data_IF_065646118258
#
_entry.id   IF_065646118258
#
_cell.length_a   1.000
_cell.length_b   1.000
_cell.length_c   1.000
_cell.angle_alpha   90.00
_cell.angle_beta   90.00
_cell.angle_gamma   90.00
#
_symmetry.space_group_name_H-M   'P 1'
#
loop_
_entity.id
_entity.type
_entity.pdbx_description
1 polymer ?
#
# COMPACT_ATOMS: atom_id res chain seq x y z
N UNK A 1 -16.61 7.08 -1.13
CA UNK A 1 -15.76 6.44 -0.73
C UNK A 1 -15.83 4.95 -0.75
N UNK A 2 -14.93 4.05 -1.04
CA UNK A 2 -14.56 2.69 -1.01
C UNK A 2 -13.76 2.34 -0.14
N UNK A 3 -13.70 1.07 0.43
CA UNK A 3 -13.24 0.63 1.69
C UNK A 3 -12.12 -0.61 0.81
N UNK A 4 -10.85 -0.29 0.49
CA UNK A 4 -9.93 -1.20 0.14
C UNK A 4 -8.97 -1.92 0.98
N UNK A 5 -8.87 -3.24 1.04
CA UNK A 5 -7.74 -4.05 2.24
C UNK A 5 -6.78 -4.58 1.13
N UNK A 6 -5.43 -3.65 1.39
CA UNK A 6 -4.75 -4.18 0.64
C UNK A 6 -3.67 -5.68 1.72
N UNK A 7 -3.40 -6.27 0.93
CA UNK A 7 -2.46 -7.89 1.44
C UNK A 7 -1.51 -7.97 0.59
N UNK A 8 -0.07 -8.23 1.36
CA UNK A 8 0.84 -8.36 0.78
C UNK A 8 1.81 -9.63 1.42
N UNK A 9 2.71 -10.50 0.89
CA UNK A 9 3.42 -10.99 1.25
C UNK A 9 5.19 -9.99 1.64
N UNK A 10 5.54 -9.85 2.84
CA UNK A 10 6.74 -9.11 2.85
C UNK A 10 7.45 -9.48 3.96
N UNK A 11 8.67 -10.05 3.95
CA UNK A 11 10.05 -10.56 4.87
C UNK A 11 10.37 -9.43 5.31
N UNK A 12 10.68 -8.69 6.35
CA UNK A 12 11.13 -8.24 7.19
C UNK A 12 12.26 -8.69 8.30
N UNK A 13 13.53 -7.69 8.24
CA UNK A 13 14.65 -7.48 9.55
C UNK A 13 13.77 -7.19 11.10
N UNK A 14 14.38 -7.01 12.02
CA UNK A 14 13.79 -6.50 13.00
C UNK A 14 13.91 -5.29 12.89
N UNK A 15 12.84 -4.50 13.82
CA UNK A 15 12.58 -2.96 13.63
C UNK A 15 12.10 -2.60 11.69
N UNK A 16 11.95 -3.24 10.95
CA UNK A 16 11.78 -2.97 9.85
C UNK A 16 10.34 -2.89 9.64
N UNK A 17 8.89 -2.44 8.89
CA UNK A 17 7.80 -1.70 8.45
C UNK A 17 7.96 -2.05 7.35
N UNK A 18 6.68 -2.09 6.72
CA UNK A 18 5.97 -2.51 5.39
C UNK A 18 4.95 -1.59 5.47
N UNK A 19 5.01 -0.58 4.51
CA UNK A 19 4.39 0.53 4.68
C UNK A 19 3.40 0.58 2.66
N UNK A 20 2.28 1.15 2.33
CA UNK A 20 2.35 1.27 1.28
C UNK A 20 2.18 2.85 1.32
N UNK A 21 2.19 2.98 -0.55
CA UNK A 21 2.59 4.23 -0.70
C UNK A 21 2.00 5.00 -2.30
N UNK A 22 0.99 5.77 -2.64
CA UNK A 22 0.53 5.97 -4.03
C UNK A 22 -0.05 7.21 -4.34
N UNK A 23 -0.44 7.21 -5.62
CA UNK A 23 -0.68 7.90 -6.38
C UNK A 23 -1.83 9.21 -5.72
N UNK A 24 -2.61 8.91 -4.73
CA UNK A 24 -3.80 9.27 -4.03
C UNK A 24 -3.86 10.94 -4.12
N UNK A 25 -5.08 11.29 -4.77
CA UNK A 25 -5.07 12.96 -5.51
C UNK A 25 -5.79 13.85 -4.09
N UNK A 26 -6.36 12.96 -3.47
CA UNK A 26 -7.15 14.04 -2.91
C UNK A 26 -7.50 14.42 -1.31
N UNK A 27 -7.36 15.64 -0.95
CA UNK A 27 -7.59 16.17 0.73
C UNK A 27 -9.07 15.35 0.63
N UNK A 28 -9.04 15.79 2.16
CA UNK A 28 -8.70 15.80 3.68
C UNK A 28 -7.54 14.46 4.05
N UNK A 29 -7.87 13.78 3.15
CA UNK A 29 -6.95 12.49 3.68
C UNK A 29 -5.72 11.81 2.46
N UNK A 30 -4.85 11.87 2.64
CA UNK A 30 -3.77 11.43 1.64
C UNK A 30 -3.54 9.92 2.23
N UNK A 31 -4.71 8.89 1.96
CA UNK A 31 -4.95 8.10 2.44
C UNK A 31 -3.42 6.55 2.17
N UNK A 32 -3.03 7.23 0.96
CA UNK A 32 -2.24 6.46 0.48
C UNK A 32 -0.57 7.30 0.48
N UNK A 33 -0.73 8.87 1.08
CA UNK A 33 0.39 9.64 1.59
C UNK A 33 1.07 10.35 0.45
N UNK A 34 0.16 9.96 -0.87
CA UNK A 34 0.58 10.88 -2.43
C UNK A 34 2.08 10.71 -2.64
N UNK A 35 2.68 10.04 -2.62
CA UNK A 35 4.16 9.24 -2.58
C UNK A 35 4.74 10.42 -1.72
N UNK A 36 4.32 10.70 -0.89
CA UNK A 36 5.28 10.97 0.40
C UNK A 36 5.32 10.20 1.36
N UNK A 37 6.43 9.66 1.70
CA UNK A 37 7.11 8.39 2.27
C UNK A 37 6.68 8.89 3.97
N UNK A 38 6.32 10.06 4.62
CA UNK A 38 6.22 9.97 6.01
C UNK A 38 4.82 10.22 5.70
N UNK A 39 4.05 10.15 5.01
CA UNK A 39 2.35 9.98 5.10
C UNK A 39 2.20 8.56 4.15
N UNK A 40 3.51 7.56 4.21
CA UNK A 40 2.82 6.30 3.48
C UNK A 40 2.38 5.46 4.56
N UNK A 41 1.12 4.87 4.20
CA UNK A 41 0.37 4.02 5.29
C UNK A 41 0.98 2.79 5.75
N UNK A 42 0.80 2.63 7.17
CA UNK A 42 1.43 1.78 7.68
C UNK A 42 0.58 0.47 7.51
N UNK A 43 1.38 -0.67 7.11
CA UNK A 43 0.91 -2.41 7.20
C UNK A 43 0.93 -2.75 8.76
N UNK A 44 -0.48 -3.69 8.57
CA UNK A 44 -0.17 -4.52 10.21
C UNK A 44 0.38 -6.03 9.91
N UNK A 45 0.98 -6.49 10.76
CA UNK A 45 1.08 -8.54 11.01
C UNK A 45 1.09 -8.67 12.42
N UNK A 46 1.11 -10.02 12.57
CA UNK A 46 1.83 -10.24 13.69
C UNK A 46 2.35 -11.99 13.42
N UNK A 47 2.19 -12.29 15.25
CA UNK A 47 3.38 -13.71 14.63
C UNK A 47 2.80 -14.89 14.17
N UNK A 48 1.27 -14.88 14.07
CA UNK A 48 0.50 -15.67 13.81
C UNK A 48 -0.34 -15.56 12.11
N UNK A 49 0.17 -14.37 11.26
CA UNK A 49 0.21 -13.94 10.12
C UNK A 49 1.21 -13.62 9.24
N UNK A 50 2.35 -13.02 10.09
CA UNK A 50 3.79 -13.33 9.39
C UNK A 50 3.99 -14.07 8.43
N UNK A 51 4.65 -14.25 7.33
CA UNK A 51 5.14 -12.18 6.83
C UNK A 51 3.79 -11.78 5.95
N UNK A 52 2.54 -11.99 6.04
CA UNK A 52 1.18 -11.81 5.58
C UNK A 52 1.19 -10.11 6.09
N UNK A 53 1.12 -9.25 5.52
CA UNK A 53 0.93 -7.51 6.02
C UNK A 53 -0.09 -7.53 5.40
N UNK A 54 -1.30 -6.44 6.09
CA UNK A 54 -2.47 -6.15 5.49
C UNK A 54 -3.03 -4.46 6.23
N UNK A 55 -3.39 -3.71 5.56
CA UNK A 55 -3.97 -2.75 5.90
C UNK A 55 -5.45 -2.41 4.82
N UNK A 56 -6.27 -1.23 5.34
CA UNK A 56 -7.50 -1.20 4.80
C UNK A 56 -7.13 0.55 4.72
N UNK A 57 -7.74 0.51 3.69
CA UNK A 57 -7.88 2.23 3.00
C UNK A 57 -9.03 2.74 2.45
N UNK A 58 -9.40 3.80 2.94
CA UNK A 58 -10.70 4.23 2.63
C UNK A 58 -10.87 5.36 1.20
N UNK A 59 -11.27 4.66 -0.05
CA UNK A 59 -10.67 5.86 -1.08
C UNK A 59 -11.41 6.55 -1.88
N UNK A 60 -10.71 7.73 -2.10
CA UNK A 60 -12.28 8.46 -3.23
C UNK A 60 -11.94 7.78 -4.81
N UNK A 61 -11.91 6.64 -5.11
CA UNK A 61 -11.55 6.50 -6.76
C UNK A 61 -13.60 6.06 -7.09
N UNK A 62 -13.21 6.83 -8.52
CA UNK A 62 -14.59 6.56 -9.58
C UNK A 62 -14.37 5.52 -10.56
N UNK A 63 -16.02 5.35 -10.92
CA UNK A 63 -15.76 4.22 -11.86
C UNK A 63 -15.02 4.40 -13.27
N UNK A 64 -13.78 3.65 -13.36
CA UNK A 64 -13.14 3.73 -14.73
C UNK A 64 -11.88 4.33 -14.36
N UNK A 65 -11.37 5.39 -13.50
CA UNK A 65 -10.07 5.56 -12.88
C UNK A 65 -9.34 4.20 -11.79
N UNK A 66 -7.95 4.77 -11.93
CA UNK A 66 -7.44 3.87 -11.66
C UNK A 66 -5.53 5.02 -10.74
N UNK A 67 -5.70 4.54 -9.54
CA UNK A 67 -4.30 4.62 -8.59
C UNK A 67 -3.18 4.29 -9.11
N UNK A 68 -1.96 4.31 -8.87
CA UNK A 68 -0.53 3.69 -8.66
C UNK A 68 -0.27 4.07 -7.38
N UNK A 69 0.47 2.61 -7.00
CA UNK A 69 1.14 2.85 -5.76
C UNK A 69 2.02 1.88 -5.55
N UNK A 70 2.63 1.77 -4.77
CA UNK A 70 4.13 0.82 -4.18
C UNK A 70 3.65 0.52 -2.65
N UNK A 71 4.33 -1.00 -2.19
CA UNK A 71 4.78 -1.42 -1.13
C UNK A 71 6.33 -1.05 -0.94
N UNK A 72 6.59 -0.53 0.39
CA UNK A 72 8.00 0.03 0.79
C UNK A 72 8.35 -0.49 2.22
N UNK A 73 9.33 -1.19 2.74
CA UNK A 73 10.09 -1.06 3.43
C UNK A 73 10.70 -0.60 4.28
N UNK A 74 10.12 0.35 5.17
CA UNK A 74 10.92 1.06 5.93
C UNK A 74 11.76 1.10 7.26
N UNK A 75 12.99 1.40 7.03
CA UNK A 75 14.23 0.61 7.68
C UNK A 75 14.51 1.66 9.34
N UNK A 76 14.68 0.88 10.30
CA UNK A 76 14.54 2.02 12.17
C UNK A 76 15.52 2.96 11.75
N UNK A 77 16.37 3.04 10.73
CA UNK A 77 17.13 4.89 10.79
C UNK A 77 16.09 5.33 9.64
N UNK A 78 15.38 5.13 9.25
CA UNK A 78 14.34 5.91 8.05
C UNK A 78 14.61 5.40 6.75
N UNK A 79 15.65 5.07 6.67
CA UNK A 79 15.92 4.54 5.28
C UNK A 79 14.84 3.53 4.73
N UNK A 80 14.44 3.73 3.19
CA UNK A 80 13.32 2.93 2.55
C UNK A 80 13.63 2.14 1.34
N UNK A 81 13.25 1.03 1.19
CA UNK A 81 13.43 -0.06 0.15
C UNK A 81 12.37 0.45 -0.81
N UNK A 82 12.23 0.27 -1.59
CA UNK A 82 11.01 -0.02 -2.12
C UNK A 82 10.86 -1.09 -3.59
N UNK A 83 9.35 -1.82 -3.34
CA UNK A 83 9.64 -2.67 -4.50
C UNK A 83 10.07 -2.88 -5.90
N UNK A 84 10.19 -3.58 -6.20
CA UNK A 84 11.08 -3.68 -7.57
C UNK A 84 10.20 -3.31 -8.48
N UNK A 85 10.95 -2.85 -9.93
CA UNK A 85 9.74 -2.64 -10.78
C UNK A 85 9.12 -1.50 -11.05
N UNK A 86 7.66 -1.30 -11.99
CA UNK A 86 6.70 -0.53 -12.18
C UNK A 86 6.00 -0.25 -10.90
N UNK A 87 4.95 0.55 -10.98
CA UNK A 87 4.29 0.79 -10.32
C UNK A 87 3.06 -0.28 -9.97
N UNK A 88 2.60 -0.74 -8.97
CA UNK A 88 0.95 -1.27 -9.29
C UNK A 88 0.15 -0.58 -9.34
N UNK A 89 -1.09 -0.89 -10.35
CA UNK A 89 -2.26 -0.48 -10.29
C UNK A 89 -3.23 -0.85 -9.12
N UNK A 90 -4.37 0.07 -8.77
CA UNK A 90 -5.53 0.08 -8.11
C UNK A 90 -6.56 0.57 -8.97
N UNK A 91 -7.55 -0.52 -9.85
CA UNK A 91 -8.73 -0.01 -10.55
C UNK A 91 -10.01 0.04 -10.10
N UNK A 92 -10.90 0.63 -10.16
CA UNK A 92 -12.29 0.32 -10.00
C UNK A 92 -13.49 0.55 -11.36
N UNK A 93 -13.63 -1.05 -11.54
CA UNK A 93 -14.46 -1.10 -12.60
C UNK A 93 -15.46 -2.40 -12.88
N UNK A 94 -16.72 -2.47 -13.29
CA UNK A 94 -17.53 -2.82 -13.04
C UNK A 94 -18.45 -3.02 -11.69
N UNK A 95 -17.84 -2.20 -11.06
CA UNK A 95 -18.70 -1.77 -9.61
C UNK A 95 -17.55 -2.50 -8.31
N UNK A 96 -16.15 -3.05 -8.77
CA UNK A 96 -15.61 -3.76 -8.36
C UNK A 96 -14.15 -3.21 -8.05
N UNK A 97 -13.46 -3.75 -7.01
CA UNK A 97 -12.43 -2.92 -6.92
C UNK A 97 -10.97 -3.96 -7.23
N UNK A 98 -10.22 -3.62 -8.33
CA UNK A 98 -9.20 -4.41 -8.48
C UNK A 98 -7.49 -4.54 -8.35
N UNK A 99 -6.88 -5.06 -7.63
CA UNK A 99 -5.62 -4.35 -7.48
C UNK A 99 -4.15 -5.15 -7.41
N UNK A 100 -3.83 -5.25 -8.07
CA UNK A 100 -2.35 -5.73 -8.53
C UNK A 100 -1.81 -6.92 -7.22
N UNK A 101 -2.06 -7.99 -7.51
CA UNK A 101 -1.32 -9.56 -5.85
C UNK A 101 -0.11 -9.94 -6.38
N UNK A 102 1.00 -10.21 -5.44
CA UNK A 102 2.32 -10.37 -5.82
C UNK A 102 2.70 -10.38 -4.60
N UNK A 103 4.06 -11.05 -4.24
CA UNK A 103 4.83 -10.57 -2.63
C UNK A 103 6.06 -9.49 -3.39
N UNK A 104 6.02 -8.84 -2.03
CA UNK A 104 7.39 -7.82 -2.64
C UNK A 104 8.91 -8.58 -1.66
N UNK A 105 9.23 -7.97 -3.24
CA UNK A 105 10.86 -8.37 -3.11
C UNK A 105 11.62 -8.34 -1.94
#
# INVERSE_FOLDING_TARGET
>A
MLCQIFTVKSETHFGQTTKIIGSDPTPPWQRMGGWCVDKAMPLTTDASTYPLWVGEAELDITEGQSLEYKFVKVQPDGNVVWEPGNNRLLRFDNGEMFSAVGPVG
#
